data_IF_538531423945
#
_entry.id   IF_538531423945
#
_cell.length_a   1.000
_cell.length_b   1.000
_cell.length_c   1.000
_cell.angle_alpha   90.00
_cell.angle_beta   90.00
_cell.angle_gamma   90.00
#
_symmetry.space_group_name_H-M   'P 1'
#
loop_
_entity.id
_entity.type
_entity.pdbx_description
1 polymer ?
#
# COMPACT_ATOMS: atom_id res chain seq x y z
N UNK A 1 -2.41 3.16 0.37
CA UNK A 1 -1.53 3.70 -0.40
C UNK A 1 -1.67 4.80 -0.34
N UNK A 2 -0.91 6.19 -0.64
CA UNK A 2 -0.47 7.33 -0.36
C UNK A 2 0.03 7.84 -1.84
N UNK A 3 -0.36 8.60 -2.28
CA UNK A 3 0.27 10.03 -3.02
C UNK A 3 1.27 10.40 -2.75
N UNK A 4 2.99 10.22 -3.12
CA UNK A 4 4.09 10.62 -2.74
C UNK A 4 4.55 12.05 -3.60
N UNK A 5 4.45 13.21 -2.76
CA UNK A 5 5.65 14.32 -3.66
C UNK A 5 7.05 13.87 -3.30
N UNK A 6 7.34 14.15 -4.40
CA UNK A 6 9.03 13.83 -5.24
C UNK A 6 9.35 15.24 -5.50
N UNK A 7 10.83 15.31 -4.70
CA UNK A 7 11.54 16.93 -4.54
C UNK A 7 11.42 17.23 -6.60
N UNK A 8 11.63 16.47 -7.41
CA UNK A 8 11.88 16.63 -8.30
C UNK A 8 10.17 17.54 -9.27
N UNK A 9 9.19 17.77 -8.50
CA UNK A 9 8.28 17.85 -8.70
C UNK A 9 6.83 17.13 -9.22
N UNK A 10 7.32 15.76 -9.36
CA UNK A 10 6.76 14.76 -9.46
C UNK A 10 5.51 14.11 -8.47
N UNK A 11 4.50 13.95 -8.76
CA UNK A 11 3.75 12.32 -7.87
C UNK A 11 4.01 11.10 -8.22
N UNK A 12 4.30 10.23 -6.91
CA UNK A 12 4.16 9.25 -7.10
C UNK A 12 2.76 8.75 -6.85
N UNK A 13 1.46 8.24 -7.37
CA UNK A 13 0.48 8.00 -7.58
C UNK A 13 0.16 6.64 -7.31
N UNK A 14 -0.77 5.83 -6.49
CA UNK A 14 -0.93 4.77 -6.27
C UNK A 14 -1.83 4.00 -7.32
N UNK A 15 -0.85 2.85 -8.41
CA UNK A 15 -1.78 2.09 -9.16
C UNK A 15 -2.27 0.67 -9.24
N UNK A 16 -3.23 0.14 -9.03
CA UNK A 16 -3.47 -1.30 -8.96
C UNK A 16 -4.08 -1.66 -10.37
N UNK A 17 -3.15 -2.81 -11.03
CA UNK A 17 -3.77 -2.90 -12.06
C UNK A 17 -4.13 -4.86 -12.02
N UNK A 18 -5.33 -4.87 -12.27
CA UNK A 18 -5.62 -6.21 -12.60
C UNK A 18 -5.87 -7.01 -14.12
N UNK A 19 -4.52 -7.75 -14.06
CA UNK A 19 -4.40 -9.01 -15.36
C UNK A 19 -5.24 -9.85 -15.49
N UNK A 20 -6.13 -9.87 -16.69
CA UNK A 20 -6.62 -10.59 -17.36
C UNK A 20 -6.40 -12.36 -17.19
N UNK A 21 -6.57 -13.11 -17.15
CA UNK A 21 -6.02 -14.70 -17.37
C UNK A 21 -5.37 -14.52 -18.48
N UNK A 22 -4.07 -14.85 -18.50
CA UNK A 22 -3.79 -14.92 -19.85
C UNK A 22 -4.27 -16.20 -20.70
N UNK A 23 -3.97 -16.24 -22.12
CA UNK A 23 -4.86 -16.89 -23.10
C UNK A 23 -4.01 -18.63 -22.43
N UNK A 24 -4.26 -19.67 -22.80
CA UNK A 24 -4.04 -21.28 -22.21
C UNK A 24 -2.50 -21.60 -22.78
N UNK A 25 -1.86 -21.06 -23.68
CA UNK A 25 -0.85 -21.36 -24.48
C UNK A 25 0.20 -20.75 -23.93
N UNK A 26 0.47 -19.81 -22.58
CA UNK A 26 1.86 -19.49 -22.11
C UNK A 26 1.58 -19.74 -20.59
N UNK A 27 2.44 -20.66 -20.41
CA UNK A 27 2.66 -21.60 -19.05
C UNK A 27 2.35 -21.36 -18.16
N UNK A 28 2.15 -19.87 -17.90
CA UNK A 28 1.71 -19.39 -16.48
C UNK A 28 0.66 -19.69 -16.12
N UNK A 29 0.62 -19.70 -14.81
CA UNK A 29 -0.75 -20.48 -14.21
C UNK A 29 -2.05 -19.78 -14.32
N UNK A 30 -2.68 -20.01 -14.38
CA UNK A 30 -4.23 -19.32 -14.23
C UNK A 30 -4.65 -18.90 -12.82
N UNK A 31 -4.32 -17.64 -13.10
CA UNK A 31 -4.27 -16.65 -12.02
C UNK A 31 -4.76 -15.13 -12.33
N UNK A 32 -5.50 -14.44 -12.14
CA UNK A 32 -6.15 -12.86 -11.85
C UNK A 32 -4.68 -12.47 -10.97
N UNK A 33 -3.80 -11.85 -11.59
CA UNK A 33 -2.91 -11.03 -11.28
C UNK A 33 -3.32 -9.82 -10.59
N UNK A 34 -3.52 -9.56 -9.61
CA UNK A 34 -3.32 -7.86 -8.72
C UNK A 34 -2.10 -7.45 -8.07
N UNK A 35 -2.18 -6.59 -8.99
CA UNK A 35 -0.35 -6.13 -8.61
C UNK A 35 -0.75 -4.37 -8.26
N UNK A 36 -0.26 -4.06 -7.06
CA UNK A 36 0.20 -2.98 -6.91
C UNK A 36 0.99 -2.21 -6.92
N UNK A 37 1.10 -0.82 -7.65
CA UNK A 37 2.50 -0.84 -8.09
C UNK A 37 2.22 1.50 -8.15
N UNK A 38 3.27 1.88 -8.15
CA UNK A 38 3.10 3.48 -8.27
C UNK A 38 3.58 3.72 -9.37
N UNK A 39 3.10 4.98 -9.95
CA UNK A 39 3.45 5.68 -11.06
C UNK A 39 3.55 6.97 -11.23
N UNK A 40 3.97 7.76 -11.55
CA UNK A 40 4.60 9.06 -11.73
C UNK A 40 3.71 9.84 -13.01
N UNK A 41 3.29 11.02 -12.48
CA UNK A 41 2.80 12.33 -12.93
C UNK A 41 3.21 13.52 -12.79
N UNK A 42 2.86 14.11 -13.66
CA UNK A 42 3.94 15.46 -14.08
C UNK A 42 2.89 16.44 -13.77
N UNK A 43 3.31 18.05 -13.61
CA UNK A 43 2.06 19.36 -13.74
C UNK A 43 1.61 18.94 -14.61
N UNK A 44 1.75 18.30 -15.91
CA UNK A 44 0.83 18.41 -16.93
C UNK A 44 -0.51 17.40 -16.87
N UNK A 45 -0.48 16.33 -16.12
CA UNK A 45 -1.89 15.44 -16.12
C UNK A 45 -2.86 16.10 -15.19
N UNK A 46 -3.81 16.19 -15.67
CA UNK A 46 -5.36 16.69 -15.60
C UNK A 46 -5.37 16.36 -13.84
N UNK A 47 -5.05 15.72 -13.30
CA UNK A 47 -5.60 15.15 -11.96
C UNK A 47 -4.21 15.64 -11.25
N UNK A 48 -3.11 15.60 -11.61
CA UNK A 48 -2.25 16.44 -10.81
C UNK A 48 -2.21 17.49 -9.42
N UNK A 49 -2.67 18.86 -10.02
CA UNK A 49 -3.22 19.50 -8.66
C UNK A 49 -4.56 18.82 -8.02
N UNK A 50 -5.29 18.19 -8.37
CA UNK A 50 -6.37 17.64 -7.48
C UNK A 50 -5.46 16.86 -6.56
N UNK A 51 -4.62 15.66 -6.70
CA UNK A 51 -3.33 14.55 -6.51
C UNK A 51 -2.10 15.79 -5.20
N UNK A 52 -2.19 16.53 -5.73
CA UNK A 52 -1.15 17.43 -4.83
C UNK A 52 -1.59 18.17 -4.00
N UNK A 53 -2.61 17.91 -3.70
CA UNK A 53 -3.51 18.67 -2.33
C UNK A 53 -3.25 17.76 -1.34
N UNK A 54 -3.86 16.75 -1.69
CA UNK A 54 -3.81 15.18 -0.79
C UNK A 54 -2.19 14.63 -0.47
N UNK A 55 -1.17 15.22 -1.37
CA UNK A 55 -0.04 14.46 -1.45
C UNK A 55 0.95 14.80 0.05
N UNK A 56 1.55 13.76 0.20
CA UNK A 56 2.46 13.54 1.17
C UNK A 56 3.86 14.16 0.79
N UNK A 57 5.37 14.12 0.90
CA UNK A 57 6.33 14.17 1.04
C UNK A 57 6.95 13.04 1.54
N UNK A 58 7.84 12.71 0.81
CA UNK A 58 9.05 11.27 1.41
C UNK A 58 9.29 11.28 2.64
N UNK A 59 9.17 12.44 3.46
CA UNK A 59 9.83 12.59 5.03
C UNK A 59 8.70 12.41 5.46
N UNK A 60 7.34 12.84 5.78
CA UNK A 60 6.31 12.64 5.96
C UNK A 60 5.72 11.39 5.87
N UNK A 61 5.69 10.43 4.58
CA UNK A 61 5.50 8.97 4.93
C UNK A 61 5.89 8.10 5.64
N UNK A 62 8.01 8.49 5.91
CA UNK A 62 8.52 7.88 6.63
C UNK A 62 8.31 8.16 7.59
N UNK A 63 7.73 8.86 8.27
CA UNK A 63 7.22 8.82 9.79
C UNK A 63 5.89 8.52 9.63
N UNK A 64 4.84 8.74 9.02
CA UNK A 64 3.52 7.30 8.78
C UNK A 64 4.32 6.23 8.87
N UNK A 65 5.07 5.66 8.16
CA UNK A 65 5.55 4.15 8.04
C UNK A 65 6.60 4.03 9.68
N UNK A 66 6.76 5.10 10.66
CA UNK A 66 7.78 4.61 11.89
C UNK A 66 6.48 4.40 12.71
N UNK A 67 5.14 5.82 12.59
CA UNK A 67 4.27 5.27 13.52
C UNK A 67 3.15 4.10 13.60
N UNK A 68 3.14 3.48 12.26
CA UNK A 68 2.34 2.66 11.95
C UNK A 68 3.00 0.85 12.21
N UNK A 69 4.06 1.17 12.26
CA UNK A 69 5.40 0.23 12.57
C UNK A 69 5.34 -0.16 14.29
N UNK A 70 5.43 0.83 15.05
CA UNK A 70 5.13 1.12 16.46
C UNK A 70 3.45 0.32 16.69
N UNK A 71 2.87 1.19 15.87
CA UNK A 71 1.11 0.54 16.39
C UNK A 71 1.15 -0.56 16.35
N UNK A 72 1.68 -1.65 15.14
CA UNK A 72 1.63 -2.79 14.44
C UNK A 72 2.17 -3.45 15.47
N UNK A 73 3.46 -3.17 16.29
CA UNK A 73 4.13 -3.84 17.56
C UNK A 73 3.18 -4.62 18.34
N UNK A 74 2.45 -3.19 18.83
CA UNK A 74 1.26 -3.03 20.08
C UNK A 74 -0.02 -3.61 19.66
N UNK A 75 -0.26 -3.80 18.45
CA UNK A 75 -1.79 -4.67 17.85
C UNK A 75 -1.21 -5.84 18.06
N UNK A 76 0.22 -6.73 17.50
CA UNK A 76 0.75 -7.89 17.90
C UNK A 76 0.88 -8.49 18.83
N UNK A 77 1.09 -7.79 19.92
CA UNK A 77 0.91 -7.95 21.30
C UNK A 77 -0.17 -8.50 21.83
N UNK A 78 -1.53 -7.47 21.77
CA UNK A 78 -2.76 -7.82 22.07
C UNK A 78 -3.09 -8.94 21.56
N UNK A 79 -2.48 -8.99 20.01
CA UNK A 79 -3.08 -10.54 19.17
C UNK A 79 -2.44 -11.41 20.35
N UNK A 80 -1.51 -11.48 20.61
CA UNK A 80 -0.77 -13.05 21.31
C UNK A 80 -1.40 -13.21 22.17
N UNK A 81 -1.37 -11.85 23.37
CA UNK A 81 -2.43 -11.71 24.45
C UNK A 81 -3.51 -12.50 24.92
N UNK A 82 -4.54 -12.03 23.59
CA UNK A 82 -5.59 -12.53 23.27
C UNK A 82 -5.76 -14.44 22.76
N UNK A 83 -4.52 -14.77 22.06
CA UNK A 83 -4.55 -16.27 21.96
C UNK A 83 -4.04 -17.16 23.17
N UNK A 84 -3.58 -16.41 23.97
CA UNK A 84 -2.88 -16.83 25.12
C UNK A 84 -4.15 -17.37 26.26
N UNK A 85 -5.10 -15.68 25.90
CA UNK A 85 -6.15 -15.88 26.52
C UNK A 85 -6.79 -16.88 26.63
N UNK A 86 -7.69 -17.01 24.77
CA UNK A 86 -8.16 -18.56 24.00
C UNK A 86 -7.81 -19.59 24.38
N UNK A 87 -6.11 -19.89 24.83
CA UNK A 87 -5.79 -21.15 24.71
C UNK A 87 -6.07 -21.57 25.92
N UNK A 88 -6.56 -20.90 26.87
CA UNK A 88 -6.77 -21.50 28.56
C UNK A 88 -8.66 -21.57 28.41
N UNK A 89 -9.17 -20.76 27.77
CA UNK A 89 -10.76 -20.88 27.63
C UNK A 89 -11.43 -22.00 27.09
N UNK A 90 -10.79 -22.74 25.67
CA UNK A 90 -11.85 -24.30 25.92
C UNK A 90 -11.28 -25.50 26.54
N UNK A 91 -11.84 -25.50 27.73
CA UNK A 91 -12.32 -26.39 28.44
C UNK A 91 -13.54 -26.94 28.53
#
# INVERSE_FOLDING_TARGET
MYVIRLPDGTLRVPHSVLTEPGEPDSGAGEGRIIADAYVEIGPGDPDYDRLLGESLTEEELAERRRRWRDEDADLLRRFEEWKADDAGGQV
#
